data_IF_313772671227
#
_entry.id   IF_313772671227
#
_cell.length_a   1.000
_cell.length_b   1.000
_cell.length_c   1.000
_cell.angle_alpha   90.00
_cell.angle_beta   90.00
_cell.angle_gamma   90.00
#
_symmetry.space_group_name_H-M   'P 1'
#
loop_
_entity.id
_entity.type
_entity.pdbx_description
1 polymer ?
#
# COMPACT_ATOMS: atom_id res chain seq x y z
N UNK A 1 6.17 67.82 -57.70
CA UNK A 1 6.94 66.88 -57.97
C UNK A 1 7.41 66.23 -56.23
N UNK A 2 6.70 65.55 -55.50
CA UNK A 2 6.62 64.11 -55.74
C UNK A 2 7.74 63.57 -56.06
N UNK A 3 8.31 62.82 -55.36
CA UNK A 3 9.07 61.45 -55.31
C UNK A 3 9.90 60.82 -53.80
N UNK A 4 8.29 60.12 -53.29
CA UNK A 4 8.65 58.75 -53.27
C UNK A 4 10.16 57.75 -52.90
N UNK A 5 10.21 57.47 -51.54
CA UNK A 5 10.23 55.95 -51.20
C UNK A 5 10.18 55.75 -49.61
N UNK A 6 9.58 54.14 -49.61
CA UNK A 6 9.44 54.12 -48.50
C UNK A 6 10.08 53.36 -47.36
N UNK A 7 9.95 54.15 -46.00
CA UNK A 7 10.51 52.98 -45.06
C UNK A 7 9.83 51.93 -44.29
N UNK A 8 10.65 50.93 -44.72
CA UNK A 8 9.95 49.98 -43.99
C UNK A 8 8.46 49.67 -43.18
N UNK A 9 7.78 48.54 -44.33
CA UNK A 9 6.95 47.86 -43.10
C UNK A 9 7.61 47.00 -41.82
N UNK A 10 7.48 47.00 -41.12
CA UNK A 10 7.56 46.47 -39.63
C UNK A 10 6.85 45.04 -39.45
N UNK A 11 7.87 44.12 -39.57
CA UNK A 11 7.75 42.44 -39.95
C UNK A 11 6.36 41.95 -38.97
N UNK A 12 5.80 41.53 -39.56
CA UNK A 12 4.50 40.53 -37.97
C UNK A 12 4.36 41.07 -37.00
N UNK A 13 3.49 41.44 -36.83
CA UNK A 13 2.39 41.38 -36.18
C UNK A 13 1.46 40.00 -36.05
N UNK A 14 1.78 39.17 -35.48
CA UNK A 14 1.26 38.10 -35.34
C UNK A 14 0.29 38.52 -34.05
N UNK A 15 -1.01 38.87 -34.74
CA UNK A 15 -2.50 38.75 -34.29
C UNK A 15 -2.44 37.41 -33.43
N UNK A 16 -2.46 37.13 -32.19
CA UNK A 16 -2.54 36.05 -31.78
C UNK A 16 -3.83 36.27 -31.42
N UNK A 17 -4.67 35.72 -32.43
CA UNK A 17 -6.17 35.43 -32.07
C UNK A 17 -6.22 34.50 -31.48
N UNK A 18 -6.21 34.51 -29.77
CA UNK A 18 -7.05 34.12 -28.87
C UNK A 18 -8.27 34.11 -28.99
N UNK A 19 -9.21 33.51 -30.00
CA UNK A 19 -9.90 32.43 -30.04
C UNK A 19 -9.87 31.26 -29.80
N UNK A 20 -9.54 31.15 -28.50
CA UNK A 20 -9.44 29.99 -28.31
C UNK A 20 -11.01 29.52 -27.19
N UNK A 21 -11.65 29.16 -28.60
CA UNK A 21 -13.02 28.23 -27.78
C UNK A 21 -13.39 27.98 -26.06
N UNK A 22 -14.09 28.93 -25.78
CA UNK A 22 -14.76 28.87 -24.96
C UNK A 22 -15.83 27.61 -24.46
N UNK A 23 -15.14 26.25 -25.24
CA UNK A 23 -16.06 25.28 -25.60
C UNK A 23 -15.22 23.97 -24.82
N UNK A 24 -14.23 24.07 -23.94
CA UNK A 24 -13.62 23.15 -23.30
C UNK A 24 -13.56 22.99 -22.22
N UNK A 25 -14.45 23.15 -21.62
CA UNK A 25 -14.98 22.86 -19.92
C UNK A 25 -15.69 22.06 -19.60
N UNK A 26 -16.77 21.17 -20.41
CA UNK A 26 -17.84 20.31 -20.11
C UNK A 26 -18.36 18.98 -20.58
N UNK A 27 -17.18 18.27 -21.05
CA UNK A 27 -16.83 16.91 -20.63
C UNK A 27 -16.54 16.30 -19.65
N UNK A 28 -18.06 15.66 -18.59
CA UNK A 28 -16.96 14.81 -17.60
C UNK A 28 -16.15 14.39 -17.90
N UNK A 29 -15.44 14.12 -17.25
CA UNK A 29 -14.01 13.45 -16.84
C UNK A 29 -14.61 11.89 -16.71
N UNK A 30 -14.74 11.20 -18.47
CA UNK A 30 -15.22 9.84 -17.54
C UNK A 30 -13.62 9.19 -17.59
N UNK A 31 -14.17 8.84 -16.06
CA UNK A 31 -12.94 8.49 -15.55
C UNK A 31 -13.19 6.84 -15.70
N UNK A 32 -11.70 6.15 -16.35
CA UNK A 32 -11.53 5.04 -16.62
C UNK A 32 -12.26 4.02 -15.12
N UNK A 33 -13.08 3.21 -15.38
CA UNK A 33 -13.57 2.82 -14.35
C UNK A 33 -12.40 1.37 -13.60
N UNK A 34 -11.50 1.08 -14.25
CA UNK A 34 -10.50 0.21 -14.08
C UNK A 34 -9.71 0.70 -12.72
N UNK A 35 -9.26 2.07 -12.74
CA UNK A 35 -8.11 3.00 -11.76
C UNK A 35 -8.74 3.02 -10.54
N UNK A 36 -8.43 2.43 -9.44
CA UNK A 36 -9.05 2.21 -8.56
C UNK A 36 -9.03 4.16 -7.87
N UNK A 37 -9.87 4.98 -7.60
CA UNK A 37 -9.22 6.27 -6.84
C UNK A 37 -9.17 6.00 -5.45
N UNK A 38 -7.53 6.68 -5.22
CA UNK A 38 -6.84 7.10 -4.83
C UNK A 38 -7.64 8.43 -3.10
N UNK A 39 -7.80 7.58 -2.27
CA UNK A 39 -7.85 8.95 -1.23
C UNK A 39 -6.25 9.24 0.32
N UNK A 40 -6.63 10.68 0.59
CA UNK A 40 -5.72 10.81 1.19
C UNK A 40 -6.20 10.22 2.37
N UNK A 41 -5.68 10.23 3.54
CA UNK A 41 -5.78 9.72 5.78
C UNK A 41 -6.96 10.88 5.39
N UNK A 42 -6.95 12.24 5.75
CA UNK A 42 -7.92 12.74 6.19
C UNK A 42 -9.36 12.47 4.75
N UNK A 43 -9.71 12.62 3.21
CA UNK A 43 -10.80 11.74 3.15
C UNK A 43 -10.93 10.20 3.43
N UNK A 44 -10.14 9.39 3.48
CA UNK A 44 -10.61 8.18 4.38
C UNK A 44 -11.34 8.52 5.99
N UNK A 45 -11.04 9.19 6.68
CA UNK A 45 -11.42 9.94 7.61
C UNK A 45 -12.55 10.23 7.76
N UNK A 46 -13.27 11.51 6.75
CA UNK A 46 -14.39 11.73 6.48
C UNK A 46 -15.31 10.45 5.94
N UNK A 47 -14.72 9.73 5.07
CA UNK A 47 -15.98 8.49 4.44
C UNK A 47 -16.07 7.81 5.65
N UNK A 48 -14.79 6.84 6.66
CA UNK A 48 -15.07 6.26 7.79
C UNK A 48 -15.85 7.01 8.99
N UNK A 49 -15.70 8.18 9.13
CA UNK A 49 -16.19 8.90 9.99
C UNK A 49 -16.10 8.89 11.18
N UNK A 50 -14.53 8.50 11.38
CA UNK A 50 -13.14 8.37 12.68
C UNK A 50 -12.37 9.58 12.23
N UNK A 51 -12.07 10.08 13.00
CA UNK A 51 -10.21 10.80 13.64
C UNK A 51 -9.35 10.25 12.77
N UNK A 52 -8.83 11.39 11.85
CA UNK A 52 -7.53 11.06 11.23
C UNK A 52 -6.46 10.37 12.22
N UNK A 53 -6.14 10.27 13.35
CA UNK A 53 -5.26 10.08 13.81
C UNK A 53 -5.56 8.17 14.58
N UNK A 54 -6.99 8.18 14.15
CA UNK A 54 -7.31 6.94 14.11
C UNK A 54 -7.33 5.76 12.84
N UNK A 55 -7.73 6.61 11.96
CA UNK A 55 -7.37 5.96 10.46
C UNK A 55 -6.07 5.37 10.48
N UNK A 56 -5.09 6.64 10.51
CA UNK A 56 -3.62 6.46 10.41
C UNK A 56 -2.99 5.03 11.29
N UNK A 57 -3.82 5.33 12.23
CA UNK A 57 -3.48 3.90 13.58
C UNK A 57 -4.09 2.55 13.08
N UNK A 58 -4.61 2.17 12.13
CA UNK A 58 -5.63 2.02 11.50
C UNK A 58 -4.92 1.20 9.69
N UNK A 59 -4.01 1.92 9.64
CA UNK A 59 -3.73 1.78 8.51
C UNK A 59 -2.03 1.38 8.67
N UNK A 60 -1.47 1.96 10.15
CA UNK A 60 0.00 1.37 10.10
C UNK A 60 0.09 0.39 11.01
N UNK A 61 -1.74 -0.57 12.02
CA UNK A 61 -1.52 -1.19 12.18
C UNK A 61 -2.27 -2.32 11.63
N UNK A 62 -1.78 -1.94 10.10
CA UNK A 62 -2.53 -3.06 9.14
C UNK A 62 -3.89 -3.09 9.17
N UNK A 63 -4.81 -3.14 10.08
CA UNK A 63 -5.77 -2.92 9.47
C UNK A 63 -6.81 -2.46 8.28
N UNK A 64 -6.21 -1.95 7.81
CA UNK A 64 -6.88 -1.19 7.03
C UNK A 64 -5.71 -1.02 5.76
N UNK A 65 -5.67 -1.68 4.27
CA UNK A 65 -4.77 -1.52 3.35
C UNK A 65 -4.59 0.01 2.72
N UNK A 66 -3.58 0.43 2.65
CA UNK A 66 -2.59 1.92 2.35
C UNK A 66 -0.93 1.41 1.87
N UNK A 67 -1.17 2.72 1.19
CA UNK A 67 0.16 2.54 0.15
C UNK A 67 1.12 3.43 0.86
N UNK A 68 2.38 4.35 1.10
CA UNK A 68 2.87 5.02 0.61
C UNK A 68 2.96 5.72 -0.71
N UNK A 69 2.77 7.04 -0.44
CA UNK A 69 2.96 7.59 -1.87
C UNK A 69 3.99 9.08 -1.65
N UNK A 70 5.18 8.76 -1.16
CA UNK A 70 6.16 9.73 -0.72
C UNK A 70 6.55 9.81 0.46
N UNK A 71 5.75 10.97 1.13
CA UNK A 71 5.48 11.01 2.73
C UNK A 71 4.33 11.03 3.02
N UNK A 72 3.87 10.46 2.20
CA UNK A 72 2.01 11.02 2.03
C UNK A 72 1.49 9.16 2.28
N UNK A 73 0.63 8.92 3.09
CA UNK A 73 -0.50 7.61 3.16
C UNK A 73 -1.80 7.61 2.02
N UNK A 74 -1.54 6.94 1.28
CA UNK A 74 -3.20 7.05 0.17
C UNK A 74 -3.56 5.43 0.27
N UNK A 75 -4.94 5.94 0.17
CA UNK A 75 -5.48 4.32 0.36
C UNK A 75 -6.73 4.62 -0.89
N UNK A 76 -7.14 3.04 -1.29
CA UNK A 76 -8.05 2.69 -2.64
C UNK A 76 -9.69 2.94 -1.61
N UNK A 77 -9.86 4.26 -2.41
CA UNK A 77 -11.63 4.53 -1.69
C UNK A 77 -12.53 3.84 -1.32
N UNK A 78 -12.48 2.69 -2.74
CA UNK A 78 -13.21 1.39 -2.43
C UNK A 78 -13.25 0.29 -1.37
N UNK A 79 -11.70 0.48 -0.85
CA UNK A 79 -11.46 -0.43 0.12
C UNK A 79 -11.75 0.49 1.54
N UNK A 80 -11.63 1.73 1.28
CA UNK A 80 -11.91 2.30 2.51
C UNK A 80 -13.60 2.14 2.67
N UNK A 81 -14.24 2.11 1.47
CA UNK A 81 -15.75 2.07 1.28
C UNK A 81 -16.30 0.41 2.11
N UNK A 82 -15.53 -0.55 1.48
CA UNK A 82 -15.52 -2.17 1.97
C UNK A 82 -15.53 -2.32 3.24
N UNK A 83 -14.53 -1.48 4.07
CA UNK A 83 -13.92 -1.21 5.47
C UNK A 83 -15.13 -0.46 6.59
N UNK A 84 -15.95 0.36 5.83
CA UNK A 84 -17.22 1.12 6.65
C UNK A 84 -18.23 -0.05 6.48
N UNK A 85 -18.19 -0.98 5.55
CA UNK A 85 -19.34 -2.03 4.68
C UNK A 85 -19.53 -3.22 5.96
N UNK A 86 -18.03 -2.78 7.02
CA UNK A 86 -17.77 -4.33 7.91
C UNK A 86 -16.76 -5.00 7.58
N UNK A 87 -16.46 -4.90 6.08
CA UNK A 87 -15.26 -5.59 5.64
C UNK A 87 -14.19 -5.37 6.70
N UNK A 88 -13.39 -6.88 6.81
CA UNK A 88 -12.29 -6.59 7.82
C UNK A 88 -11.20 -7.41 6.55
N UNK A 89 -10.52 -6.17 6.32
CA UNK A 89 -8.73 -6.92 5.44
C UNK A 89 -7.75 -7.02 6.26
N UNK A 90 -8.05 -8.65 6.40
CA UNK A 90 -7.17 -9.03 6.86
C UNK A 90 -5.55 -9.44 6.12
N UNK A 91 -4.42 -8.55 6.78
CA UNK A 91 -3.52 -8.62 6.42
C UNK A 91 -2.53 -10.07 6.17
N UNK A 92 -1.73 -10.54 5.12
CA UNK A 92 -1.21 -11.53 5.20
C UNK A 92 -0.69 -11.57 6.66
N UNK A 93 -0.80 -12.90 7.80
CA UNK A 93 -0.04 -13.10 8.84
C UNK A 93 1.30 -13.67 8.34
N UNK A 94 2.34 -13.11 8.98
CA UNK A 94 3.51 -13.76 9.23
C UNK A 94 4.22 -15.26 9.62
N UNK A 95 4.61 -15.79 8.74
CA UNK A 95 5.13 -16.94 9.55
C UNK A 95 6.66 -16.86 9.54
N UNK A 96 6.97 -16.57 10.41
CA UNK A 96 8.65 -16.51 10.96
C UNK A 96 8.89 -18.05 11.92
N UNK A 97 10.20 -18.06 11.20
CA UNK A 97 11.21 -19.39 11.60
C UNK A 97 12.04 -19.01 12.25
N UNK A 98 12.56 -19.19 13.43
CA UNK A 98 13.77 -19.13 14.27
C UNK A 98 14.41 -20.53 13.73
N UNK A 99 15.77 -20.85 13.92
CA UNK A 99 16.32 -21.77 14.42
C UNK A 99 17.14 -21.72 15.52
N UNK A 100 17.09 -22.73 16.11
CA UNK A 100 18.44 -22.68 17.60
C UNK A 100 19.65 -22.73 17.25
N UNK A 101 20.37 -21.75 17.68
CA UNK A 101 21.71 -21.37 17.59
C UNK A 101 22.56 -21.98 19.03
N UNK A 102 23.11 -22.51 18.81
CA UNK A 102 24.05 -23.13 19.90
C UNK A 102 25.16 -22.54 20.13
N UNK A 103 25.68 -21.48 19.37
CA UNK A 103 26.65 -20.61 19.81
C UNK A 103 26.37 -19.25 20.02
N UNK A 104 25.09 -19.00 19.91
CA UNK A 104 24.67 -17.84 20.63
C UNK A 104 23.62 -18.38 21.98
N UNK A 105 23.33 -19.24 21.59
CA UNK A 105 22.18 -19.76 23.36
C UNK A 105 20.99 -19.09 23.11
N UNK A 106 20.30 -19.16 21.82
CA UNK A 106 19.46 -18.23 21.25
C UNK A 106 18.85 -18.60 20.07
N UNK A 107 17.63 -17.97 19.61
CA UNK A 107 16.86 -18.39 18.44
C UNK A 107 17.49 -17.17 17.59
N UNK A 108 17.54 -17.74 16.46
CA UNK A 108 17.76 -16.58 15.38
C UNK A 108 17.22 -16.80 14.07
N UNK A 109 16.15 -15.96 13.56
CA UNK A 109 15.81 -15.98 12.23
C UNK A 109 16.26 -16.46 11.70
N UNK A 110 15.91 -17.68 10.43
CA UNK A 110 16.04 -18.05 9.19
C UNK A 110 15.41 -17.48 8.10
N UNK A 111 14.08 -17.60 8.57
CA UNK A 111 12.91 -17.31 7.48
C UNK A 111 11.74 -16.51 7.73
N UNK A 112 11.23 -15.60 6.87
CA UNK A 112 9.90 -15.21 7.44
C UNK A 112 9.27 -15.18 5.77
N UNK A 113 7.93 -15.71 6.14
CA UNK A 113 7.07 -15.74 5.03
C UNK A 113 5.49 -15.33 4.66
N UNK A 114 5.00 -14.62 4.56
CA UNK A 114 3.43 -14.56 4.09
C UNK A 114 2.70 -15.69 4.19
N UNK A 115 1.98 -15.45 5.12
CA UNK A 115 0.85 -16.73 4.69
C UNK A 115 -0.57 -15.75 5.22
N UNK A 116 -1.85 -16.73 4.58
CA UNK A 116 -3.00 -16.24 4.16
C UNK A 116 -3.28 -15.47 5.33
N UNK A 117 -4.28 -14.53 5.81
CA UNK A 117 -4.79 -13.96 7.16
C UNK A 117 -5.85 -14.77 7.97
N UNK A 118 -6.22 -15.78 7.21
CA UNK A 118 -7.63 -17.19 7.48
C UNK A 118 -6.32 -18.20 8.31
N UNK A 119 -4.80 -17.97 7.75
CA UNK A 119 -3.57 -19.00 8.42
C UNK A 119 -4.06 -19.59 9.63
N UNK A 120 -4.36 -20.91 10.12
CA UNK A 120 -4.36 -21.55 11.75
C UNK A 120 -3.23 -22.11 11.23
N UNK A 121 -2.09 -22.36 12.48
CA UNK A 121 -1.14 -22.89 12.38
C UNK A 121 -0.99 -24.21 12.88
N UNK A 122 -0.55 -24.85 12.15
CA UNK A 122 -0.61 -26.20 12.26
C UNK A 122 -0.17 -26.82 13.93
N UNK A 123 -0.74 -27.70 14.11
CA UNK A 123 -0.20 -28.66 16.30
C UNK A 123 0.91 -28.50 15.86
N UNK A 124 1.29 -29.16 14.12
CA UNK A 124 3.01 -29.79 14.78
C UNK A 124 3.59 -29.19 12.69
N UNK A 125 4.71 -29.49 12.54
CA UNK A 125 5.51 -28.86 11.59
C UNK A 125 6.26 -30.05 10.73
N UNK A 126 6.40 -30.59 9.79
CA UNK A 126 7.70 -31.17 9.45
C UNK A 126 8.61 -30.39 9.16
N UNK A 127 9.75 -31.06 9.40
CA UNK A 127 10.87 -30.15 9.22
C UNK A 127 11.17 -30.15 7.13
N UNK A 128 10.49 -30.87 6.24
CA UNK A 128 10.31 -30.50 4.95
C UNK A 128 9.54 -29.49 4.34
N UNK A 129 8.50 -28.78 5.64
CA UNK A 129 7.50 -27.91 5.25
C UNK A 129 8.10 -26.52 5.86
N UNK A 130 9.29 -26.93 6.49
CA UNK A 130 9.98 -25.51 7.06
C UNK A 130 11.23 -25.15 6.48
N UNK A 131 11.51 -26.22 5.70
CA UNK A 131 12.92 -26.36 5.07
C UNK A 131 14.31 -26.94 5.60
N UNK A 132 13.39 -27.03 7.05
CA UNK A 132 14.61 -27.15 8.01
C UNK A 132 15.54 -28.32 7.87
N UNK A 133 17.01 -28.40 8.63
CA UNK A 133 17.51 -29.24 8.24
C UNK A 133 17.61 -30.66 9.67
N UNK A 134 17.87 -31.64 9.22
CA UNK A 134 17.92 -32.96 10.75
C UNK A 134 18.58 -32.16 11.84
N UNK A 135 18.72 -32.17 13.10
CA UNK A 135 19.53 -32.05 14.19
C UNK A 135 19.22 -30.72 14.27
N UNK A 136 18.73 -30.17 13.99
CA UNK A 136 18.20 -28.86 14.09
C UNK A 136 17.21 -28.11 14.73
N UNK A 137 17.31 -28.04 15.98
CA UNK A 137 15.63 -27.26 17.08
C UNK A 137 15.34 -26.00 15.93
N UNK A 138 14.05 -26.14 15.61
CA UNK A 138 13.22 -24.82 15.24
C UNK A 138 11.91 -24.20 16.16
N UNK A 139 11.69 -23.01 16.12
CA UNK A 139 10.84 -22.78 16.38
C UNK A 139 9.95 -21.68 15.27
N UNK A 140 8.88 -22.24 15.02
CA UNK A 140 7.88 -20.98 13.87
C UNK A 140 6.62 -20.40 14.79
N UNK A 141 6.77 -19.37 14.45
CA UNK A 141 6.20 -18.41 14.98
C UNK A 141 4.96 -17.80 13.76
N UNK A 142 3.99 -17.92 14.22
CA UNK A 142 2.58 -16.97 13.27
C UNK A 142 2.76 -15.72 13.97
N UNK A 143 2.66 -14.53 13.69
CA UNK A 143 2.49 -13.36 13.92
C UNK A 143 1.65 -12.26 12.70
N UNK A 144 1.15 -11.54 13.63
CA UNK A 144 0.63 -10.54 13.25
C UNK A 144 1.36 -9.09 12.09
N UNK A 145 1.03 -8.75 11.82
CA UNK A 145 1.29 -7.59 11.28
C UNK A 145 1.78 -6.49 12.02
N UNK A 146 1.49 -6.48 13.46
CA UNK A 146 2.29 -5.68 14.64
C UNK A 146 3.42 -6.29 15.09
N UNK A 147 3.97 -7.32 14.44
CA UNK A 147 4.64 -8.43 15.10
C UNK A 147 4.70 -8.92 16.21
N UNK A 148 2.83 -9.08 16.83
CA UNK A 148 3.06 -9.79 17.34
C UNK A 148 2.55 -11.08 17.42
N UNK A 149 3.29 -11.78 19.22
CA UNK A 149 3.26 -13.54 18.11
C UNK A 149 1.63 -13.64 18.83
N UNK A 150 0.86 -14.59 17.58
CA UNK A 150 -0.32 -15.50 17.93
C UNK A 150 -0.11 -16.87 17.83
N UNK A 151 0.53 -17.33 17.47
CA UNK A 151 1.51 -18.76 18.04
C UNK A 151 2.38 -19.40 17.53
N UNK A 152 3.18 -20.03 18.41
CA UNK A 152 4.16 -20.93 18.56
C UNK A 152 4.12 -21.96 18.76
N UNK A 153 5.09 -23.20 17.28
CA UNK A 153 5.51 -24.48 17.41
C UNK A 153 6.44 -24.66 17.69
N UNK A 154 6.95 -25.64 18.36
CA UNK A 154 8.32 -26.07 18.19
C UNK A 154 8.60 -27.35 17.46
N UNK A 155 9.71 -26.98 16.61
CA UNK A 155 10.00 -28.51 15.47
C UNK A 155 11.39 -28.65 16.68
N UNK A 156 11.44 -30.32 16.47
CA UNK A 156 12.38 -30.41 16.90
C UNK A 156 13.35 -31.54 16.33
N UNK A 157 14.25 -31.42 16.64
CA UNK A 157 15.61 -32.60 15.80
C UNK A 157 14.80 -33.88 16.06
#
# INVERSE_FOLDING_TARGET
MLNDRPGRSPAGAIVSSCDVSARQGDAPMIRDPLIPRLVSVPEAADILELKRSRVHQLVTGGKLPGAWSGSAIVLAEETVRRYKAGERFAFPALLVIYAYDDAAEGWTEVERRAVKPDYVLPGAFGLDEIGGEPGVSYRVELVDNEDKTIGVVKVGA
#
